data_IF_937252297053
#
_entry.id   IF_937252297053
#
_cell.length_a   1.000
_cell.length_b   1.000
_cell.length_c   1.000
_cell.angle_alpha   90.00
_cell.angle_beta   90.00
_cell.angle_gamma   90.00
#
_symmetry.space_group_name_H-M   'P 1'
#
loop_
_entity.id
_entity.type
_entity.pdbx_description
1 polymer ?
#
# COMPACT_ATOMS: atom_id res chain seq x y z
N UNK A 1 -3.89 -25.29 -0.86
CA UNK A 1 -3.21 -24.26 -1.33
C UNK A 1 -4.31 -23.04 -1.23
N UNK A 2 -4.27 -22.18 -0.75
CA UNK A 2 -4.85 -21.00 -0.87
C UNK A 2 -4.09 -20.07 -1.91
N UNK A 3 -4.98 -19.80 -3.19
CA UNK A 3 -4.84 -19.10 -4.55
C UNK A 3 -4.65 -17.60 -3.95
N UNK A 4 -3.75 -17.01 -3.75
CA UNK A 4 -3.35 -15.95 -3.29
C UNK A 4 -3.85 -14.77 -4.67
N UNK A 5 -5.18 -14.54 -4.20
CA UNK A 5 -6.05 -13.65 -5.58
C UNK A 5 -5.33 -12.02 -5.26
N UNK A 6 -3.99 -11.95 -4.96
CA UNK A 6 -3.26 -10.18 -4.95
C UNK A 6 -4.03 -9.57 -4.72
N UNK A 7 -5.31 -9.33 -3.55
CA UNK A 7 -5.93 -8.48 -2.98
C UNK A 7 -4.87 -8.08 -1.71
N UNK A 8 -4.67 -6.81 -1.26
CA UNK A 8 -4.14 -6.13 0.05
C UNK A 8 -5.31 -5.68 0.55
N UNK A 9 -5.29 -5.54 2.00
CA UNK A 9 -5.82 -4.68 2.50
C UNK A 9 -5.02 -3.44 2.94
N UNK A 10 -5.75 -2.00 3.45
CA UNK A 10 -5.50 -0.86 4.19
C UNK A 10 -4.36 -0.97 5.00
N UNK A 11 -4.12 -2.15 6.05
CA UNK A 11 -3.16 -2.09 6.86
C UNK A 11 -2.11 -3.00 6.86
N UNK A 12 -2.54 -3.99 5.75
CA UNK A 12 -1.55 -5.48 5.40
C UNK A 12 -0.49 -4.89 4.26
N UNK A 13 0.79 -5.17 4.70
CA UNK A 13 1.59 -5.23 3.74
C UNK A 13 1.69 -6.65 3.16
N UNK A 14 1.69 -7.31 1.83
CA UNK A 14 2.05 -8.32 1.26
C UNK A 14 3.30 -7.80 0.37
N UNK A 15 3.71 -8.66 -0.03
CA UNK A 15 5.71 -8.95 -0.87
C UNK A 15 5.14 -9.41 -1.62
N UNK A 16 5.18 -9.41 -3.02
CA UNK A 16 5.48 -10.52 -4.30
C UNK A 16 6.17 -10.47 -4.65
N UNK A 17 7.22 -11.85 -5.55
CA UNK A 17 8.27 -11.69 -6.33
C UNK A 17 7.17 -11.56 -7.48
N UNK A 18 7.93 -10.87 -8.14
CA UNK A 18 7.94 -10.23 -9.73
C UNK A 18 8.44 -11.00 -11.26
N UNK A 19 8.21 -11.18 -12.40
CA UNK A 19 9.58 -11.41 -12.98
C UNK A 19 10.31 -9.70 -13.61
N UNK A 20 11.22 -10.06 -13.73
CA UNK A 20 12.08 -8.54 -13.77
C UNK A 20 11.85 -9.12 -15.13
N UNK A 21 12.12 -7.30 -15.99
CA UNK A 21 12.05 -6.96 -17.72
C UNK A 21 10.32 -7.20 -17.88
N UNK A 22 9.74 -7.98 -16.92
CA UNK A 22 8.27 -7.57 -17.85
C UNK A 22 7.70 -6.61 -17.43
N UNK A 23 6.41 -5.94 -18.02
CA UNK A 23 5.36 -4.84 -17.82
C UNK A 23 4.59 -5.58 -16.30
N UNK A 24 4.86 -4.64 -15.15
CA UNK A 24 3.67 -5.29 -14.15
C UNK A 24 2.95 -3.81 -14.33
N UNK A 25 1.46 -4.30 -14.19
CA UNK A 25 -0.05 -3.23 -14.29
C UNK A 25 -0.42 -3.56 -12.54
N UNK A 26 -0.32 -1.83 -12.30
CA UNK A 26 -1.45 -1.83 -10.95
C UNK A 26 -2.56 -1.48 -11.11
N UNK A 27 -3.41 -2.19 -10.63
CA UNK A 27 -5.14 -1.46 -10.70
C UNK A 27 -5.62 -1.36 -9.33
N UNK A 28 -5.74 -0.36 -8.88
CA UNK A 28 -6.40 0.12 -7.83
C UNK A 28 -7.48 0.71 -7.93
N UNK A 29 -8.90 0.00 -7.06
CA UNK A 29 -9.76 0.19 -6.93
C UNK A 29 -11.19 0.80 -5.72
N UNK A 30 -11.11 1.44 -5.75
CA UNK A 30 -12.07 1.71 -4.16
C UNK A 30 -13.24 1.98 -4.38
N UNK A 31 -14.01 1.72 -4.46
CA UNK A 31 -15.67 1.58 -4.28
C UNK A 31 -16.22 1.60 -2.88
N UNK A 32 -16.38 2.94 -2.43
CA UNK A 32 -17.12 3.04 -1.24
C UNK A 32 -18.54 3.57 -1.41
N UNK A 33 -19.47 3.05 -0.51
CA UNK A 33 -20.95 3.69 -0.75
C UNK A 33 -20.99 3.58 1.08
N UNK A 34 -20.99 5.27 1.42
CA UNK A 34 -22.10 6.09 2.27
C UNK A 34 -23.49 6.02 1.65
N UNK A 35 -24.21 6.21 2.80
CA UNK A 35 -25.75 7.06 2.97
C UNK A 35 -25.89 7.86 1.71
N UNK A 36 -25.15 8.98 2.21
CA UNK A 36 -25.00 9.71 0.84
C UNK A 36 -24.54 10.34 -0.18
N UNK A 37 -23.84 9.36 0.35
CA UNK A 37 -22.84 9.64 -1.00
C UNK A 37 -21.72 8.32 -2.02
N UNK A 38 -21.94 7.92 -3.30
CA UNK A 38 -21.10 6.86 -3.84
C UNK A 38 -19.70 7.95 -4.06
N UNK A 39 -18.55 7.32 -3.48
CA UNK A 39 -17.34 6.94 -3.77
C UNK A 39 -16.44 5.89 -4.60
N UNK A 40 -16.35 6.24 -6.29
CA UNK A 40 -15.35 5.23 -6.85
C UNK A 40 -13.90 5.95 -7.47
N UNK A 41 -13.49 5.77 -7.01
CA UNK A 41 -11.98 5.85 -7.17
C UNK A 41 -11.15 4.43 -8.18
N UNK A 42 -10.84 5.08 -9.38
CA UNK A 42 -9.97 3.95 -9.81
C UNK A 42 -8.86 4.57 -10.73
N UNK A 43 -7.58 3.68 -10.87
CA UNK A 43 -6.41 4.64 -11.00
C UNK A 43 -5.73 3.05 -11.44
N UNK A 44 -4.94 3.33 -12.18
CA UNK A 44 -4.13 1.99 -13.04
C UNK A 44 -2.35 2.88 -12.56
N UNK A 45 -1.54 1.98 -12.48
CA UNK A 45 0.06 2.54 -13.54
C UNK A 45 0.74 1.52 -13.48
N UNK A 46 2.20 1.53 -14.56
CA UNK A 46 2.73 0.58 -14.50
C UNK A 46 4.15 0.51 -14.53
N UNK A 47 4.86 -0.36 -14.29
CA UNK A 47 6.06 -0.62 -13.49
C UNK A 47 6.81 -1.16 -14.73
N UNK A 48 8.24 -1.61 -14.78
CA UNK A 48 8.90 -2.76 -15.51
C UNK A 48 10.36 -2.86 -14.31
N UNK A 49 9.94 -4.09 -13.82
CA UNK A 49 11.08 -3.93 -12.45
C UNK A 49 12.06 -4.22 -12.81
N UNK A 50 13.01 -4.03 -12.24
CA UNK A 50 14.72 -4.70 -13.02
C UNK A 50 15.14 -5.25 -12.08
N UNK A 51 15.65 -6.34 -12.37
CA UNK A 51 16.18 -7.42 -11.58
C UNK A 51 17.32 -7.18 -10.02
N UNK A 52 17.22 -7.56 -9.10
CA UNK A 52 17.67 -6.78 -7.68
C UNK A 52 17.37 -5.43 -7.23
N UNK A 53 16.35 -5.35 -7.89
CA UNK A 53 15.57 -4.03 -7.18
C UNK A 53 14.28 -4.02 -6.37
N UNK A 54 14.27 -3.66 -5.54
CA UNK A 54 13.15 -3.61 -4.85
C UNK A 54 12.51 -2.27 -4.70
N UNK A 55 10.76 -2.32 -4.76
CA UNK A 55 9.93 -1.33 -5.14
C UNK A 55 9.09 -1.56 -3.75
N UNK A 56 8.60 -0.68 -3.40
CA UNK A 56 7.25 0.23 -2.66
C UNK A 56 5.97 0.79 -3.30
N UNK A 57 4.87 -0.14 -3.14
CA UNK A 57 3.34 0.24 -4.15
C UNK A 57 3.11 1.28 -2.82
N UNK A 58 2.26 2.08 -2.98
CA UNK A 58 1.55 3.32 -2.02
C UNK A 58 0.50 3.63 -2.90
N UNK A 59 -0.66 3.22 -2.14
CA UNK A 59 -1.94 3.79 -2.67
C UNK A 59 -2.32 4.59 -1.97
N UNK A 60 -2.43 6.11 -2.28
CA UNK A 60 -3.17 7.22 -1.92
C UNK A 60 -4.74 7.94 -2.03
N UNK A 61 -4.83 8.41 -0.79
CA UNK A 61 -6.45 8.64 -1.33
C UNK A 61 -6.80 9.87 -0.75
N UNK A 62 -6.83 11.52 -1.73
CA UNK A 62 -7.59 12.44 -1.15
C UNK A 62 -8.96 12.78 -2.09
N UNK A 63 -9.72 13.40 -1.01
CA UNK A 63 -11.15 13.95 -1.56
C UNK A 63 -11.67 12.78 -2.51
N UNK A 64 -11.76 13.44 -3.52
CA UNK A 64 -12.41 12.63 -4.67
C UNK A 64 -11.35 12.19 -5.65
N UNK A 65 -10.00 11.76 -5.15
CA UNK A 65 -8.77 11.11 -6.22
C UNK A 65 -7.75 10.20 -5.64
N UNK A 66 -7.40 9.14 -6.19
CA UNK A 66 -6.86 8.17 -5.38
C UNK A 66 -5.56 7.85 -6.98
N UNK A 67 -4.77 7.97 -6.38
CA UNK A 67 -3.28 7.52 -6.88
C UNK A 67 -1.99 6.55 -6.45
N UNK A 68 -1.41 5.86 -7.52
CA UNK A 68 -0.79 5.00 -7.04
C UNK A 68 0.80 5.05 -7.43
N UNK A 69 1.53 5.53 -5.98
CA UNK A 69 2.77 5.45 -6.61
C UNK A 69 3.92 4.54 -6.27
N UNK A 70 4.77 4.33 -7.16
CA UNK A 70 5.78 3.22 -7.37
C UNK A 70 7.14 3.64 -6.59
N UNK A 71 7.85 3.40 -5.53
CA UNK A 71 8.91 3.59 -5.22
C UNK A 71 9.93 2.85 -4.64
N UNK A 72 11.28 2.70 -5.56
CA UNK A 72 12.44 1.98 -5.45
C UNK A 72 12.97 2.44 -4.18
N UNK A 73 13.01 1.20 -3.18
CA UNK A 73 13.38 0.83 -2.17
C UNK A 73 14.50 0.77 -2.51
N UNK A 74 15.90 1.56 -2.32
CA UNK A 74 17.17 1.63 -1.93
C UNK A 74 17.04 0.83 -0.24
N UNK A 75 18.42 -0.36 -0.91
CA UNK A 75 18.93 -1.07 0.62
C UNK A 75 19.37 -0.27 1.60
N UNK A 76 18.78 0.53 2.60
CA UNK A 76 19.41 0.84 3.81
C UNK A 76 20.25 0.00 4.34
N UNK A 77 22.07 0.46 4.01
CA UNK A 77 23.05 -0.07 4.91
C UNK A 77 22.99 -0.53 5.58
N UNK A 78 23.10 -1.85 6.63
CA UNK A 78 22.51 -1.98 7.82
C UNK A 78 22.27 -1.06 8.75
N UNK A 79 21.59 -0.66 9.30
CA UNK A 79 21.53 0.15 10.64
C UNK A 79 19.66 1.56 9.89
N UNK A 80 19.22 1.14 11.13
CA UNK A 80 18.00 1.77 11.57
C UNK A 80 16.93 2.14 10.76
N UNK A 81 15.90 1.30 10.67
CA UNK A 81 14.76 1.33 10.46
C UNK A 81 14.24 2.82 10.43
N UNK A 82 13.85 3.40 9.18
CA UNK A 82 13.54 4.69 9.95
C UNK A 82 12.21 4.72 9.18
N UNK A 83 11.22 5.16 9.80
CA UNK A 83 9.89 5.46 9.43
C UNK A 83 9.40 6.62 8.24
N UNK A 84 8.56 6.12 7.15
CA UNK A 84 9.44 7.11 5.94
C UNK A 84 8.36 8.25 6.34
N UNK A 85 7.18 8.12 7.45
CA UNK A 85 6.67 9.11 7.74
C UNK A 85 6.87 9.45 9.08
N UNK A 86 7.05 10.38 10.12
CA UNK A 86 6.89 10.51 11.79
C UNK A 86 5.16 9.99 11.89
N UNK A 87 5.69 8.85 12.80
CA UNK A 87 4.34 8.32 13.11
C UNK A 87 3.69 9.20 14.40
N UNK A 88 2.95 9.83 13.67
CA UNK A 88 1.96 10.41 15.08
C UNK A 88 1.51 9.33 16.13
N UNK A 89 2.48 9.71 17.83
CA UNK A 89 2.52 9.01 18.21
C UNK A 89 0.60 8.95 19.24
N UNK A 90 -0.36 8.56 18.52
CA UNK A 90 -1.89 8.40 19.04
C UNK A 90 -1.80 7.62 19.64
N UNK A 91 -1.54 7.68 21.30
CA UNK A 91 -1.59 7.02 22.68
C UNK A 91 -3.25 6.53 22.62
N UNK A 92 -2.94 4.88 22.44
CA UNK A 92 -4.21 4.35 22.30
C UNK A 92 -4.25 4.12 23.86
N UNK A 93 -5.64 4.55 24.65
CA UNK A 93 -5.73 4.55 25.51
C UNK A 93 -6.07 3.38 26.38
N UNK A 94 -5.32 2.61 27.04
CA UNK A 94 -5.54 1.76 27.94
C UNK A 94 -7.04 1.27 28.18
N UNK A 95 -7.61 0.19 27.60
CA UNK A 95 -9.01 -0.35 27.26
C UNK A 95 -9.17 -0.48 28.98
N UNK A 96 -10.14 0.18 29.59
CA UNK A 96 -10.68 0.43 31.07
C UNK A 96 -10.93 -1.33 31.13
N UNK A 97 -10.15 -1.94 32.50
CA UNK A 97 -10.98 -2.76 32.71
C UNK A 97 -12.39 -2.94 33.37
N UNK A 98 -12.90 -3.47 32.64
CA UNK A 98 -14.61 -3.75 33.32
C UNK A 98 -14.32 -4.43 35.06
N UNK A 99 -14.36 -4.09 35.91
CA UNK A 99 -14.73 -4.75 37.46
C UNK A 99 -16.35 -5.09 37.57
#
# INVERSE_FOLDING_TARGET
MNADTGVVFRESYKEFVVPASKPLVLDGAFPSKTTSQVHRCYTASSLTPQAGKNYEIQYSRGGNSCDVAVVEILLQAEGEVHPTRPASIQYCPMPGTSY
#
